data_IF_625558253319
#
_entry.id   IF_625558253319
#
_cell.length_a   1.000
_cell.length_b   1.000
_cell.length_c   1.000
_cell.angle_alpha   90.00
_cell.angle_beta   90.00
_cell.angle_gamma   90.00
#
_symmetry.space_group_name_H-M   'P 1'
#
loop_
_entity.id
_entity.type
_entity.pdbx_description
1 polymer ?
#
# COMPACT_ATOMS: atom_id res chain seq x y z
N UNK A 1 16.56 -8.21 35.50
CA UNK A 1 17.41 -9.23 34.90
C UNK A 1 18.51 -8.87 34.32
N UNK A 2 18.60 -8.45 33.06
CA UNK A 2 19.98 -7.92 32.18
C UNK A 2 21.21 -6.97 33.46
N UNK A 3 20.45 -6.35 34.27
CA UNK A 3 21.17 -5.34 35.22
C UNK A 3 21.61 -7.07 36.58
N UNK A 4 21.41 -7.83 36.66
CA UNK A 4 21.47 -8.79 37.69
C UNK A 4 22.38 -9.70 37.00
N UNK A 5 21.85 -10.79 35.95
CA UNK A 5 22.70 -11.31 34.82
C UNK A 5 22.73 -10.67 33.21
N UNK A 6 24.06 -10.13 33.12
CA UNK A 6 23.94 -9.63 31.69
C UNK A 6 23.82 -11.06 30.44
N UNK A 7 24.10 -12.15 30.80
CA UNK A 7 24.31 -13.44 30.34
C UNK A 7 23.63 -14.05 29.81
N UNK A 8 22.02 -13.62 30.60
CA UNK A 8 21.09 -14.18 30.69
C UNK A 8 20.44 -15.41 30.17
N UNK A 9 20.63 -16.80 29.78
CA UNK A 9 20.28 -17.50 28.56
C UNK A 9 18.81 -16.83 28.19
N UNK A 10 17.69 -17.31 29.03
CA UNK A 10 16.38 -16.74 28.59
C UNK A 10 16.20 -15.68 28.22
N UNK A 11 16.56 -14.63 28.38
CA UNK A 11 16.61 -12.85 27.62
C UNK A 11 17.69 -13.40 26.43
N UNK A 12 18.26 -14.03 26.21
CA UNK A 12 19.41 -14.16 25.05
C UNK A 12 18.00 -15.09 23.62
N UNK A 13 17.51 -16.02 24.18
CA UNK A 13 16.69 -16.90 23.57
C UNK A 13 15.53 -16.03 23.49
N UNK A 14 14.95 -14.88 24.13
CA UNK A 14 13.57 -14.13 24.33
C UNK A 14 14.00 -13.05 23.18
N UNK A 15 15.26 -12.46 23.06
CA UNK A 15 15.46 -12.11 22.19
C UNK A 15 15.50 -12.12 20.60
N UNK A 16 16.35 -13.12 20.58
CA UNK A 16 16.45 -14.08 19.04
C UNK A 16 14.75 -14.23 18.25
N UNK A 17 14.16 -14.92 19.05
CA UNK A 17 12.21 -15.35 19.36
C UNK A 17 11.48 -13.64 18.88
N UNK A 18 12.34 -12.21 19.80
CA UNK A 18 11.75 -11.13 19.14
C UNK A 18 12.01 -10.81 17.73
N UNK A 19 12.88 -11.38 17.30
CA UNK A 19 13.52 -10.41 16.28
C UNK A 19 12.66 -11.61 14.93
N UNK A 20 11.94 -12.67 15.35
CA UNK A 20 11.87 -13.65 14.10
C UNK A 20 10.17 -13.29 14.04
N UNK A 21 9.36 -12.21 14.90
CA UNK A 21 7.92 -11.89 14.84
C UNK A 21 7.52 -11.08 13.39
N UNK A 22 6.48 -10.53 13.78
CA UNK A 22 5.63 -9.67 12.03
C UNK A 22 6.51 -8.79 11.99
N UNK A 23 8.05 -8.64 11.86
CA UNK A 23 8.81 -7.34 10.79
C UNK A 23 10.31 -8.50 10.75
N UNK A 24 10.26 -8.71 9.53
CA UNK A 24 11.41 -8.77 9.06
C UNK A 24 12.76 -7.87 9.49
N UNK A 25 13.38 -8.10 10.62
CA UNK A 25 14.72 -7.43 10.82
C UNK A 25 15.83 -7.29 10.10
N UNK A 26 15.81 -9.03 9.43
CA UNK A 26 16.57 -8.58 8.29
C UNK A 26 17.00 -8.23 6.85
N UNK A 27 15.30 -8.14 6.65
CA UNK A 27 15.29 -7.08 5.29
C UNK A 27 15.09 -6.28 5.79
N UNK A 28 14.79 -5.59 6.65
CA UNK A 28 15.46 -4.03 6.88
C UNK A 28 16.40 -3.40 7.19
N UNK A 29 17.32 -4.33 7.85
CA UNK A 29 19.38 -3.89 7.37
C UNK A 29 19.29 -4.08 6.41
N UNK A 30 19.14 -5.03 5.06
CA UNK A 30 19.59 -5.16 4.44
C UNK A 30 19.47 -3.79 3.41
N UNK A 31 17.84 -3.63 3.40
CA UNK A 31 17.03 -2.54 2.74
C UNK A 31 17.67 -1.25 3.50
N UNK A 32 18.46 -0.99 4.54
CA UNK A 32 18.90 0.00 5.04
C UNK A 32 20.53 0.24 4.03
N UNK A 33 20.92 -0.78 4.72
CA UNK A 33 22.16 -1.26 3.88
C UNK A 33 22.75 -0.62 2.03
N UNK A 34 21.49 -1.08 1.64
CA UNK A 34 21.73 -0.78 0.02
C UNK A 34 21.23 0.76 -0.01
N UNK A 35 20.54 1.73 0.83
CA UNK A 35 20.19 2.50 0.60
C UNK A 35 20.74 4.00 1.54
N UNK A 36 22.07 3.83 2.15
CA UNK A 36 22.49 4.41 2.95
C UNK A 36 23.07 5.67 2.18
N UNK A 37 22.91 6.78 2.50
CA UNK A 37 22.99 8.19 2.30
C UNK A 37 22.67 8.18 0.88
N UNK A 38 21.58 7.76 0.59
CA UNK A 38 21.25 7.64 -1.27
C UNK A 38 19.65 8.60 -0.91
N UNK A 39 19.38 9.23 0.11
CA UNK A 39 18.28 9.34 0.61
C UNK A 39 18.24 10.82 0.97
N UNK A 40 17.54 11.82 0.67
CA UNK A 40 17.70 12.95 1.38
C UNK A 40 16.21 13.17 1.95
N UNK A 41 16.36 13.68 3.18
CA UNK A 41 15.50 13.95 4.14
C UNK A 41 14.43 14.98 3.89
N UNK A 42 14.07 15.32 3.68
CA UNK A 42 13.02 17.22 3.28
C UNK A 42 11.75 16.83 3.86
N UNK A 43 11.33 18.22 4.80
CA UNK A 43 10.67 18.06 5.43
C UNK A 43 9.71 19.78 4.50
N UNK A 44 8.38 19.35 4.30
CA UNK A 44 7.37 20.30 3.79
C UNK A 44 6.38 20.67 4.27
N UNK A 45 5.97 22.16 4.05
CA UNK A 45 4.95 22.84 4.45
C UNK A 45 3.45 22.47 4.48
N UNK A 46 3.59 21.71 3.13
CA UNK A 46 2.29 20.99 2.64
C UNK A 46 2.06 19.51 2.47
N UNK A 47 0.99 18.88 2.20
CA UNK A 47 0.91 17.52 2.48
C UNK A 47 1.50 17.02 1.04
N UNK A 48 2.35 16.33 1.26
CA UNK A 48 3.12 15.74 -0.76
C UNK A 48 2.12 14.91 -1.67
N UNK A 49 1.90 15.22 -2.83
CA UNK A 49 1.12 14.72 -3.16
C UNK A 49 1.14 12.96 -3.61
N UNK A 50 2.02 12.88 -3.04
CA UNK A 50 2.87 10.85 -2.90
C UNK A 50 2.34 10.53 -1.32
N UNK A 51 1.47 11.31 -0.93
CA UNK A 51 1.09 10.92 0.30
C UNK A 51 -0.41 10.75 0.50
N UNK A 52 -0.72 11.22 -1.17
CA UNK A 52 -2.54 10.82 -1.61
C UNK A 52 -3.13 9.59 -1.19
N UNK A 53 -1.98 8.33 -1.90
CA UNK A 53 -2.86 7.03 -1.49
C UNK A 53 -3.27 6.60 0.48
N UNK A 54 -2.49 7.22 1.02
CA UNK A 54 -2.26 6.81 2.41
C UNK A 54 -3.55 7.60 3.51
N UNK A 55 -4.47 8.44 2.74
CA UNK A 55 -5.60 9.45 3.07
C UNK A 55 -6.45 8.72 2.62
N UNK A 56 -6.28 7.56 1.75
CA UNK A 56 -7.26 6.95 1.69
C UNK A 56 -7.57 5.13 1.95
N UNK A 57 -8.62 5.07 2.85
CA UNK A 57 -8.41 3.57 3.20
C UNK A 57 -8.41 2.51 2.38
N UNK A 58 -7.72 1.23 2.80
CA UNK A 58 -7.70 -0.28 1.89
C UNK A 58 -8.82 -0.28 1.37
N UNK A 59 -9.23 -0.02 0.05
CA UNK A 59 -10.03 -0.80 -0.53
C UNK A 59 -10.63 0.43 -1.38
N UNK A 60 -10.61 0.26 -2.70
CA UNK A 60 -11.69 1.16 -3.35
C UNK A 60 -11.84 2.51 -4.04
N UNK A 61 -11.00 3.47 -4.46
CA UNK A 61 -11.57 4.46 -4.86
C UNK A 61 -12.86 3.65 -5.71
N UNK A 62 -14.20 3.93 -5.90
CA UNK A 62 -15.28 3.68 -6.82
C UNK A 62 -15.29 4.51 -7.89
N UNK A 63 -14.78 4.32 -9.04
CA UNK A 63 -15.19 5.05 -10.31
C UNK A 63 -16.60 5.04 -10.13
N UNK A 64 -17.15 6.28 -9.64
CA UNK A 64 -18.57 6.14 -9.65
C UNK A 64 -18.99 7.31 -11.21
N UNK A 65 -19.36 6.22 -12.00
CA UNK A 65 -19.90 6.99 -13.07
C UNK A 65 -19.63 6.26 -14.55
N UNK A 66 -18.26 5.58 -15.05
CA UNK A 66 -17.30 5.65 -16.34
C UNK A 66 -18.12 4.13 -16.60
N UNK A 67 -18.12 2.94 -15.60
CA UNK A 67 -18.46 1.54 -15.89
C UNK A 67 -20.29 1.67 -16.13
N UNK A 68 -20.73 2.22 -15.15
CA UNK A 68 -22.28 2.34 -15.80
C UNK A 68 -22.83 3.00 -16.61
N UNK A 69 -22.29 4.07 -17.02
CA UNK A 69 -22.66 4.62 -18.38
C UNK A 69 -21.86 4.11 -19.58
N UNK A 70 -21.10 3.36 -19.68
CA UNK A 70 -20.33 2.31 -20.92
C UNK A 70 -21.76 1.34 -20.57
N UNK A 71 -21.69 0.66 -20.19
CA UNK A 71 -23.11 -0.21 -20.13
C UNK A 71 -24.59 0.44 -20.26
N UNK A 72 -24.70 1.54 -19.55
CA UNK A 72 -25.77 2.07 -20.36
C UNK A 72 -25.96 2.39 -22.05
N UNK A 73 -24.93 3.14 -22.81
CA UNK A 73 -24.00 3.03 -23.52
C UNK A 73 -24.53 1.86 -24.70
N UNK A 74 -24.04 0.69 -24.13
CA UNK A 74 -23.83 -0.60 -24.86
C UNK A 74 -25.05 -1.22 -25.45
N UNK A 75 -25.74 -1.18 -23.75
CA UNK A 75 -27.29 -1.44 -23.80
C UNK A 75 -28.28 -0.79 -24.85
N UNK A 76 -27.75 0.32 -24.85
CA UNK A 76 -29.00 1.32 -25.90
C UNK A 76 -28.63 0.95 -27.14
N UNK A 77 -27.70 0.78 -27.83
CA UNK A 77 -26.96 0.66 -29.10
C UNK A 77 -27.57 -0.94 -29.47
N UNK A 78 -27.71 -1.48 -28.54
CA UNK A 78 -27.59 -3.08 -28.95
C UNK A 78 -29.68 -3.10 -29.25
N UNK A 79 -30.44 -2.51 -27.98
CA UNK A 79 -31.70 -1.32 -28.66
C UNK A 79 -32.06 -1.37 -29.94
N UNK A 80 -31.13 -0.18 -30.16
CA UNK A 80 -31.55 0.60 -31.22
C UNK A 80 -30.76 -0.22 -32.50
N UNK A 81 -30.36 -1.14 -32.64
CA UNK A 81 -30.04 -1.90 -33.56
C UNK A 81 -30.96 -2.97 -33.41
N UNK A 82 -31.39 -3.56 -32.68
CA UNK A 82 -32.49 -4.19 -32.90
C UNK A 82 -34.10 -4.03 -32.96
N UNK A 83 -34.45 -2.40 -32.50
CA UNK A 83 -35.44 -2.08 -33.08
C UNK A 83 -34.96 -1.16 -34.72
N UNK A 84 -33.79 -1.71 -35.23
CA UNK A 84 -33.39 -1.35 -36.80
C UNK A 84 -33.48 0.40 -36.93
N UNK A 85 -32.95 0.95 -35.92
CA UNK A 85 -32.68 1.93 -35.85
C UNK A 85 -30.66 2.21 -35.56
N UNK A 86 -30.07 2.97 -36.66
CA UNK A 86 -28.99 3.18 -36.27
C UNK A 86 -28.20 4.78 -35.69
N UNK A 87 -27.33 4.32 -34.71
CA UNK A 87 -27.13 5.81 -34.84
C UNK A 87 -26.09 6.00 -35.42
N UNK A 88 -25.93 7.20 -36.06
CA UNK A 88 -24.56 7.65 -36.83
C UNK A 88 -23.31 8.85 -35.96
#
# INVERSE_FOLDING_TARGET
LAKYDPGHLLMRITRTEAMRGLVDFGRIEEMLARTRGRIDHVVLDRVTPLAAPLFLEHGRVPIHGEGRERLLADEAGRLMEAAGLKLD
#
